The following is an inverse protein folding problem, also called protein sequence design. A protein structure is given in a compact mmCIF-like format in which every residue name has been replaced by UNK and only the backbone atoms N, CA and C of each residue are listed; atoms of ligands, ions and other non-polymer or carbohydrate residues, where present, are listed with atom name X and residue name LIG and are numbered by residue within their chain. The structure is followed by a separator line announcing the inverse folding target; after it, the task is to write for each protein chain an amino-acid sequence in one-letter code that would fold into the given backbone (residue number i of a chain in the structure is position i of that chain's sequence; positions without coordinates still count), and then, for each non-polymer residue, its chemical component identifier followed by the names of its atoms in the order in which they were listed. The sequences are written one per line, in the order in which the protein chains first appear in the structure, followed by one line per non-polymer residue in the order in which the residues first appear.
data_IF_062734647392
#
_entry.id   IF_062734647392
#
_cell.length_a   1.000
_cell.length_b   1.000
_cell.length_c   1.000
_cell.angle_alpha   90.00
_cell.angle_beta   90.00
_cell.angle_gamma   90.00
#
_symmetry.space_group_name_H-M   'P 1'
#
loop_
_entity.id
_entity.type
_entity.pdbx_description
1 polymer ?
#
# COMPACT_ATOMS: atom_id res chain seq x y z
N UNK A 1 13.14 33.93 5.97
CA UNK A 1 11.84 34.32 5.69
C UNK A 1 11.53 33.65 4.34
N UNK A 2 11.60 34.03 3.43
CA UNK A 2 10.89 33.05 2.05
C UNK A 2 11.43 31.53 1.88
N UNK A 3 12.89 31.25 2.03
CA UNK A 3 12.82 29.75 1.87
C UNK A 3 12.22 29.04 2.98
N UNK A 4 12.13 29.32 4.27
CA UNK A 4 11.12 28.54 5.28
C UNK A 4 9.87 28.42 4.64
N UNK A 5 9.03 29.19 4.41
CA UNK A 5 7.93 29.93 3.57
C UNK A 5 7.60 28.80 2.58
N UNK A 6 8.91 28.76 1.55
CA UNK A 6 9.04 27.68 0.36
C UNK A 6 8.83 26.38 0.44
N UNK A 7 10.22 25.90 1.86
CA UNK A 7 10.41 24.47 2.17
C UNK A 7 8.71 23.71 3.07
N UNK A 8 8.18 25.19 3.61
CA UNK A 8 7.28 24.65 4.23
C UNK A 8 5.82 24.25 3.28
N UNK A 9 5.71 25.52 2.06
CA UNK A 9 4.95 24.90 0.83
C UNK A 9 5.13 23.30 0.49
N UNK A 10 6.40 23.26 0.13
CA UNK A 10 6.73 21.99 -0.85
C UNK A 10 6.86 20.92 0.09
N UNK A 11 6.86 20.69 1.21
CA UNK A 11 6.66 19.94 2.50
C UNK A 11 4.74 19.61 2.55
N UNK A 12 4.22 20.77 2.30
CA UNK A 12 2.54 20.56 2.78
C UNK A 12 1.82 20.00 1.29
N UNK A 13 2.61 20.14 -0.24
CA UNK A 13 2.25 19.34 -1.39
C UNK A 13 2.51 18.36 -1.17
N UNK A 14 3.47 17.86 -0.83
CA UNK A 14 4.62 16.19 -0.55
C UNK A 14 3.42 15.50 0.24
N UNK A 15 2.87 16.32 1.42
CA UNK A 15 2.14 15.53 2.77
C UNK A 15 0.81 15.28 1.98
N UNK A 16 0.17 16.23 1.32
CA UNK A 16 -1.17 16.50 0.37
C UNK A 16 -0.96 15.02 -0.66
N UNK A 17 0.10 14.98 -1.56
CA UNK A 17 0.44 13.91 -2.44
C UNK A 17 0.48 12.44 -1.59
N UNK A 18 1.33 12.41 -0.82
CA UNK A 18 1.32 11.07 0.15
C UNK A 18 0.23 10.66 0.62
N UNK A 19 -0.09 11.34 1.34
CA UNK A 19 -1.84 11.21 1.85
C UNK A 19 -3.10 10.41 0.67
N UNK A 20 -3.19 11.34 -0.06
CA UNK A 20 -4.22 11.21 -1.08
C UNK A 20 -3.33 9.58 -1.69
N UNK A 21 -2.11 9.44 -1.79
CA UNK A 21 -1.53 8.08 -2.57
C UNK A 21 -2.18 7.43 -1.75
N UNK A 22 -1.42 6.88 -0.55
CA UNK A 22 -2.21 5.71 0.82
C UNK A 22 -3.97 5.97 0.55
N UNK A 23 -4.62 6.78 0.37
CA UNK A 23 -5.96 6.86 0.50
C UNK A 23 -6.36 6.14 -0.73
N UNK A 24 -6.44 6.56 -1.76
CA UNK A 24 -6.34 6.12 -3.20
C UNK A 24 -6.09 4.47 -3.71
N UNK A 25 -4.83 4.46 -2.87
CA UNK A 25 -4.28 2.59 -3.02
C UNK A 25 -5.62 1.95 -1.89
N UNK A 26 -5.56 2.52 -0.17
CA UNK A 26 -6.33 1.71 0.07
C UNK A 26 -7.77 1.31 -0.37
N UNK A 27 -8.14 2.30 -0.38
CA UNK A 27 -9.66 2.08 -1.18
C UNK A 27 -9.74 1.38 -2.70
N UNK A 28 -8.68 1.84 -3.23
CA UNK A 28 -8.29 0.78 -4.88
C UNK A 28 -8.40 -0.90 -4.63
N UNK A 29 -7.32 -0.78 -3.64
CA UNK A 29 -7.58 -2.36 -3.12
C UNK A 29 -8.32 -2.74 -2.42
N UNK A 30 -9.67 -2.16 -2.08
CA UNK A 30 -10.71 -3.03 -1.36
C UNK A 30 -10.45 -3.46 -0.19
N UNK A 31 -9.25 -3.11 0.45
CA UNK A 31 -9.06 -3.32 1.67
C UNK A 31 -10.47 -2.48 2.98
N UNK A 32 -10.66 -1.25 2.66
CA UNK A 32 -11.46 -0.67 3.55
C UNK A 32 -12.85 -1.65 3.45
N UNK A 33 -13.37 -1.61 2.25
CA UNK A 33 -14.59 -2.32 2.30
C UNK A 33 -14.78 -3.58 2.45
N UNK A 34 -13.49 -3.84 2.30
CA UNK A 34 -13.75 -5.97 3.04
C UNK A 34 -13.74 -5.74 4.28
N UNK A 35 -12.88 -5.12 5.15
CA UNK A 35 -13.28 -4.58 6.64
C UNK A 35 -14.91 -4.64 7.24
N UNK A 36 -15.35 -3.98 6.07
CA UNK A 36 -16.74 -3.38 6.29
C UNK A 36 -17.72 -4.61 6.30
N UNK A 37 -17.56 -5.39 5.27
CA UNK A 37 -18.19 -6.43 4.64
C UNK A 37 -18.01 -7.46 5.67
N UNK A 38 -16.88 -7.90 5.97
CA UNK A 38 -16.73 -8.83 7.16
C UNK A 38 -17.34 -8.66 8.39
N UNK A 39 -17.24 -7.24 9.10
CA UNK A 39 -18.16 -7.11 9.98
C UNK A 39 -19.56 -7.03 9.98
N UNK A 40 -20.30 -7.46 9.06
CA UNK A 40 -21.34 -6.91 8.48
C UNK A 40 -22.30 -5.52 8.67
N UNK A 41 -21.13 -4.53 9.24
CA UNK A 41 -21.07 -2.86 9.51
C UNK A 41 -21.18 -2.00 8.85
N UNK A 42 -21.97 -2.05 7.44
CA UNK A 42 -22.02 -1.18 6.31
C UNK A 42 -22.40 0.33 7.13
N UNK A 43 -23.34 0.70 7.74
CA UNK A 43 -23.72 1.75 8.39
C UNK A 43 -22.81 2.51 8.68
N UNK A 44 -21.45 1.79 9.16
CA UNK A 44 -20.68 2.43 9.94
C UNK A 44 -19.50 2.84 8.85
N UNK A 45 -19.53 2.52 7.91
CA UNK A 45 -18.11 3.21 7.18
C UNK A 45 -17.35 4.02 7.63
N UNK A 46 -17.62 5.12 7.81
CA UNK A 46 -17.21 6.60 8.04
C UNK A 46 -16.00 6.39 9.31
N UNK A 47 -16.39 5.58 10.40
CA UNK A 47 -15.98 5.23 11.72
C UNK A 47 -14.80 4.87 11.30
N UNK A 48 -14.84 3.48 10.64
CA UNK A 48 -13.57 3.13 10.03
C UNK A 48 -12.78 3.70 9.42
N UNK A 49 -13.00 4.54 8.31
CA UNK A 49 -12.00 5.57 7.75
C UNK A 49 -11.56 6.70 8.60
N UNK A 50 -12.09 6.62 9.84
CA UNK A 50 -11.82 7.87 10.60
C UNK A 50 -10.79 7.10 11.45
N UNK A 51 -10.61 6.47 12.24
CA UNK A 51 -9.79 4.96 12.47
C UNK A 51 -8.47 5.04 12.40
N UNK A 52 -8.62 4.82 10.78
CA UNK A 52 -7.25 4.50 10.05
C UNK A 52 -6.54 5.86 9.79
N UNK A 53 -6.88 6.92 9.61
CA UNK A 53 -6.73 8.17 9.57
C UNK A 53 -6.47 8.66 10.72
N UNK A 54 -7.04 7.96 11.69
CA UNK A 54 -6.44 8.47 13.13
C UNK A 54 -4.83 7.49 13.39
N UNK A 55 -4.95 6.35 12.71
CA UNK A 55 -3.96 5.81 13.17
C UNK A 55 -2.99 5.97 12.26
N UNK A 56 -2.64 6.43 11.20
CA UNK A 56 -1.75 7.24 9.85
C UNK A 56 -1.39 8.49 10.35
N UNK A 57 -2.49 9.28 11.25
CA UNK A 57 -1.90 10.47 11.94
C UNK A 57 -0.75 9.99 12.99
N UNK A 58 -1.27 8.90 13.84
CA UNK A 58 -0.20 8.30 15.23
C UNK A 58 0.73 7.91 15.00
N UNK A 59 0.73 6.97 13.76
CA UNK A 59 2.04 6.37 13.21
C UNK A 59 3.33 7.60 12.49
N UNK A 60 2.43 8.53 11.79
CA UNK A 60 3.56 8.88 11.42
C UNK A 60 4.24 10.18 12.58
N UNK A 61 3.29 10.86 13.50
CA UNK A 61 3.72 10.93 14.70
C UNK A 61 5.05 10.35 15.50
N UNK A 62 4.36 8.87 15.64
CA UNK A 62 5.28 8.27 16.08
C UNK A 62 7.20 8.24 15.72
N UNK A 63 6.89 8.04 14.06
CA UNK A 63 8.21 7.82 13.18
C UNK A 63 8.80 9.21 13.29
N UNK A 64 8.42 10.46 13.46
CA UNK A 64 8.69 11.84 12.84
C UNK A 64 9.12 12.38 14.54
N UNK A 65 8.62 11.84 15.80
CA UNK A 65 9.46 11.97 16.68
C UNK A 65 9.68 10.76 17.35
N UNK A 66 10.65 10.53 17.58
CA UNK A 66 11.35 9.51 18.63
C UNK A 66 11.18 9.43 19.75
N UNK A 67 9.37 9.30 19.75
CA UNK A 67 8.92 8.47 21.53
C UNK A 67 9.20 7.46 21.16
N UNK A 68 10.12 7.39 22.39
CA UNK A 68 10.00 5.74 22.98
C UNK A 68 8.93 5.44 23.54
N UNK A 69 8.22 5.04 23.08
CA UNK A 69 6.63 4.16 24.07
C UNK A 69 7.31 3.09 24.46
N UNK A 70 7.24 3.80 26.08
CA UNK A 70 7.54 2.52 26.96
C UNK A 70 6.13 1.19 26.93
N UNK A 71 6.03 0.72 26.16
CA UNK A 71 4.88 -0.89 26.02
C UNK A 71 5.82 -1.59 26.12
N UNK A 72 6.17 -2.07 27.30
CA UNK A 72 6.86 -3.70 27.49
C UNK A 72 5.99 -4.54 26.82
N UNK A 73 6.55 -6.00 27.12
CA UNK A 73 6.84 -7.20 26.07
C UNK A 73 5.04 -7.12 25.78
N UNK A 74 3.83 -7.16 26.30
CA UNK A 74 2.66 -7.21 26.11
C UNK A 74 2.20 -6.05 24.96
N UNK A 75 2.38 -4.51 25.25
CA UNK A 75 2.68 -3.93 24.37
C UNK A 75 3.06 -4.21 23.09
N UNK A 76 4.02 -4.41 22.90
CA UNK A 76 4.68 -4.78 21.35
C UNK A 76 3.96 -6.31 20.96
N UNK A 77 3.92 -7.19 21.56
CA UNK A 77 2.40 -8.30 21.24
C UNK A 77 1.68 -7.99 21.00
N UNK A 78 0.81 -6.89 21.71
CA UNK A 78 -0.22 -6.57 21.11
C UNK A 78 -0.26 -5.82 19.72
N UNK A 79 0.82 -4.77 19.31
CA UNK A 79 1.33 -4.22 18.13
C UNK A 79 1.80 -5.17 16.82
N UNK A 80 2.61 -6.15 17.48
CA UNK A 80 2.83 -7.49 16.37
C UNK A 80 1.56 -7.78 15.77
N UNK A 81 0.41 -8.57 16.44
CA UNK A 81 -0.74 -9.10 16.57
C UNK A 81 -1.54 -7.86 15.63
N UNK A 82 -1.88 -6.97 15.67
CA UNK A 82 -2.35 -5.39 15.19
C UNK A 82 -1.98 -5.66 13.53
N UNK A 83 -0.38 -5.33 13.78
CA UNK A 83 0.61 -5.21 12.55
C UNK A 83 0.16 -6.97 11.36
N UNK A 84 0.11 -8.47 12.09
CA UNK A 84 0.01 -9.10 11.55
C UNK A 84 -1.73 -9.37 10.22
N UNK A 85 -2.85 -8.68 11.29
CA UNK A 85 -4.13 -8.55 10.55
C UNK A 85 -4.09 -7.33 9.57
N UNK A 86 -3.32 -6.34 9.96
CA UNK A 86 -3.08 -5.43 8.70
C UNK A 86 -2.48 -6.43 7.62
N UNK A 87 -1.48 -6.71 7.25
CA UNK A 87 -0.82 -6.98 6.66
C UNK A 87 -1.35 -8.46 5.66
N UNK A 88 -2.26 -9.49 6.84
CA UNK A 88 -3.33 -10.73 5.87
C UNK A 88 -4.28 -9.86 5.88
N UNK A 89 -4.59 -8.62 5.71
CA UNK A 89 -5.76 -7.83 5.34
C UNK A 89 -5.31 -7.22 3.70
N UNK A 90 -4.09 -6.81 3.82
CA UNK A 90 -3.63 -6.64 2.32
C UNK A 90 -2.53 -7.35 1.26
N UNK A 91 -2.57 -8.92 2.02
CA UNK A 91 -2.56 -9.55 1.17
C UNK A 91 -3.60 -10.13 0.70
N UNK A 92 -4.76 -10.28 1.81
CA UNK A 92 -6.46 -10.88 0.66
C UNK A 92 -6.86 -10.06 -0.10
N UNK A 93 -6.24 -8.63 0.27
CA UNK A 93 -7.08 -7.54 -1.07
C UNK A 93 -5.85 -7.70 -2.43
N UNK A 94 -4.99 -7.95 -2.49
CA UNK A 94 -3.92 -8.54 -3.57
C UNK A 94 -4.77 -9.28 -4.28
N UNK A 95 -5.06 -10.62 -3.08
CA UNK A 95 -5.56 -11.20 -3.80
C UNK A 95 -6.35 -11.61 -5.22
N UNK A 96 -7.22 -10.80 -4.68
CA UNK A 96 -8.70 -10.96 -5.30
C UNK A 96 -8.77 -10.36 -6.15
N UNK A 97 -7.48 -8.97 -6.58
CA UNK A 97 -7.16 -7.80 -7.42
C UNK A 97 -6.51 -8.81 -8.72
N UNK A 98 -5.55 -9.95 -8.27
CA UNK A 98 -4.93 -10.71 -8.49
C UNK A 98 -5.63 -11.76 -9.58
N UNK A 99 -6.77 -12.15 -8.89
CA UNK A 99 -7.88 -12.97 -9.90
C UNK A 99 -8.72 -12.29 -10.86
N UNK A 100 -8.78 -11.08 -10.82
CA UNK A 100 -9.29 -9.71 -11.98
C UNK A 100 -8.09 -9.54 -12.64
N UNK A 101 -7.19 -9.57 -12.90
CA UNK A 101 -5.59 -9.58 -13.93
C UNK A 101 -6.15 -10.62 -15.24
N UNK A 102 -6.44 -12.12 -15.34
CA UNK A 102 -6.29 -12.34 -16.22
C UNK A 102 -7.68 -12.04 -17.14
N UNK A 103 -9.09 -11.89 -16.40
CA UNK A 103 -10.32 -11.00 -17.11
C UNK A 103 -9.80 -9.75 -17.35
N UNK A 104 -9.16 -9.19 -17.13
CA UNK A 104 -8.71 -8.27 -17.68
C UNK A 104 -7.85 -7.79 -18.99
N UNK A 105 -7.03 -8.77 -18.94
CA UNK A 105 -6.30 -9.15 -20.22
C UNK A 105 -6.85 -10.38 -21.34
N UNK A 106 -7.87 -10.61 -20.67
CA UNK A 106 -8.43 -11.33 -21.81
C UNK A 106 -10.02 -9.96 -22.40
N UNK A 107 -10.47 -8.79 -21.78
CA UNK A 107 -11.08 -8.30 -22.53
C UNK A 107 -10.50 -6.93 -23.01
N UNK A 108 -8.77 -6.70 -23.04
CA UNK A 108 -7.97 -6.59 -23.64
C UNK A 108 -7.70 -6.06 -24.68
N UNK A 109 -8.06 -8.26 -25.21
CA UNK A 109 -7.83 -8.58 -26.47
C UNK A 109 -6.78 -9.45 -26.36
N UNK A 110 -5.89 -8.98 -25.14
CA UNK A 110 -4.75 -9.96 -24.95
C UNK A 110 -4.33 -11.23 -25.41
N UNK A 111 -5.09 -11.94 -25.73
CA UNK A 111 -5.60 -13.44 -25.65
C UNK A 111 -4.79 -14.13 -26.79
N UNK A 112 -4.18 -13.30 -27.83
CA UNK A 112 -3.93 -13.30 -29.02
C UNK A 112 -2.20 -13.23 -28.78
N UNK A 113 -1.93 -12.45 -27.31
CA UNK A 113 -0.36 -11.93 -27.75
C UNK A 113 0.30 -12.35 -26.75
N UNK A 114 -0.70 -13.44 -25.51
CA UNK A 114 0.22 -13.96 -24.27
C UNK A 114 1.73 -14.48 -24.39
N UNK A 115 1.80 -14.91 -25.48
CA UNK A 115 3.18 -15.76 -25.73
C UNK A 115 3.80 -14.27 -26.45
N UNK A 116 3.94 -13.69 -26.68
CA UNK A 116 5.16 -12.40 -26.60
C UNK A 116 4.97 -11.49 -25.70
N UNK A 117 3.85 -11.37 -24.48
CA UNK A 117 4.12 -10.81 -23.33
C UNK A 117 4.84 -11.68 -22.61
N UNK A 118 4.74 -12.85 -22.49
CA UNK A 118 5.84 -13.70 -21.92
C UNK A 118 7.01 -13.96 -22.49
N UNK A 119 7.37 -13.50 -23.64
CA UNK A 119 8.89 -13.67 -24.37
C UNK A 119 9.05 -12.21 -24.10
N UNK A 120 8.46 -10.68 -24.07
CA UNK A 120 8.92 -10.33 -23.36
C UNK A 120 9.24 -10.02 -21.97
N UNK A 121 8.71 -10.19 -21.12
CA UNK A 121 8.85 -10.36 -20.02
C UNK A 121 10.30 -11.49 -19.40
N UNK A 122 10.37 -12.59 -20.38
CA UNK A 122 12.09 -13.46 -20.02
C UNK A 122 13.00 -12.48 -21.01
N UNK A 123 12.52 -11.94 -22.04
CA UNK A 123 13.69 -11.23 -22.46
C UNK A 123 13.89 -10.01 -21.54
N UNK A 124 13.07 -9.25 -20.63
CA UNK A 124 13.40 -8.55 -19.40
C UNK A 124 14.10 -8.64 -18.33
N UNK A 125 13.81 -10.07 -17.90
CA UNK A 125 14.54 -10.71 -17.10
C UNK A 125 16.09 -10.91 -17.30
N UNK A 126 16.13 -11.62 -18.55
CA UNK A 126 17.58 -11.88 -19.13
C UNK A 126 18.31 -10.86 -19.22
N UNK A 127 17.83 -9.70 -20.11
CA UNK A 127 18.53 -8.20 -19.68
C UNK A 127 19.14 -7.97 -18.33
N UNK A 128 18.23 -7.68 -17.71
CA UNK A 128 18.50 -7.57 -16.76
C UNK A 128 19.47 -8.20 -15.90
N UNK A 129 19.32 -9.93 -16.01
CA UNK A 129 20.25 -10.70 -15.35
C UNK A 129 21.81 -10.68 -16.21
N UNK A 130 22.02 -9.93 -17.27
CA UNK A 130 23.11 -9.99 -18.38
C UNK A 130 23.72 -8.84 -17.35
N UNK A 131 23.14 -7.68 -17.35
CA UNK A 131 23.14 -6.24 -16.95
C UNK A 131 23.70 -6.21 -15.38
N UNK A 132 23.11 -7.07 -14.57
CA UNK A 132 23.68 -7.21 -13.16
C UNK A 132 24.80 -8.05 -13.37
N UNK A 133 25.26 -9.05 -14.33
CA UNK A 133 26.36 -9.55 -14.25
C UNK A 133 27.58 -8.30 -14.87
N UNK A 134 27.52 -7.72 -15.62
CA UNK A 134 28.32 -7.07 -16.24
C UNK A 134 28.76 -5.86 -15.89
N UNK A 135 27.60 -5.11 -14.05
CA UNK A 135 27.87 -4.65 -14.01
C UNK A 135 28.08 -4.60 -12.49
N UNK A 136 28.27 -5.99 -12.08
CA UNK A 136 29.00 -6.71 -10.90
C UNK A 136 28.28 -6.20 -9.35
N UNK A 137 27.19 -6.00 -10.17
CA UNK A 137 26.53 -5.68 -8.47
C UNK A 137 26.17 -7.23 -7.64
#
# INVERSE_FOLDING_TARGET
MAEKLLLGWIGFCGGCLVAGGVVALMVGLGILSRFIEISHTSKHTRLYENCILLGGIGGTLVTIYPIVLPFGTIGLAVLGICSGIYVGGWIMALAEVIHVFPVFFRRIGLIKGTSLVIIAVAAGKVTGSMLHFFMRW
#
